data_IF_633728069995
#
_entry.id   IF_633728069995
#
_cell.length_a   1.000
_cell.length_b   1.000
_cell.length_c   1.000
_cell.angle_alpha   90.00
_cell.angle_beta   90.00
_cell.angle_gamma   90.00
#
_symmetry.space_group_name_H-M   'P 1'
#
loop_
_entity.id
_entity.type
_entity.pdbx_description
1 polymer ?
#
# COMPACT_ATOMS: atom_id res chain seq x y z
N UNK A 1 13.95 -3.61 -6.69
CA UNK A 1 12.76 -4.74 -6.32
C UNK A 1 11.74 -3.67 -5.76
N UNK A 2 10.66 -3.60 -6.85
CA UNK A 2 9.36 -3.13 -6.77
C UNK A 2 8.39 -3.16 -8.16
N UNK A 3 8.80 -4.55 -9.06
CA UNK A 3 8.22 -5.07 -10.10
C UNK A 3 6.86 -5.45 -10.32
N UNK A 4 6.58 -6.41 -8.66
CA UNK A 4 5.80 -7.06 -8.81
C UNK A 4 4.66 -7.14 -7.41
N UNK A 5 5.51 -6.27 -6.29
CA UNK A 5 4.44 -6.21 -5.09
C UNK A 5 3.11 -5.74 -5.39
N UNK A 6 2.69 -5.50 -5.94
CA UNK A 6 1.10 -5.10 -6.25
C UNK A 6 0.34 -6.01 -6.35
N UNK A 7 0.97 -7.33 -6.43
CA UNK A 7 -0.09 -8.69 -7.15
C UNK A 7 -0.82 -8.93 -5.98
N UNK A 8 -0.22 -9.02 -4.17
CA UNK A 8 -0.62 -10.15 -3.66
C UNK A 8 -1.49 -9.23 -2.25
N UNK A 9 -3.03 -9.09 -2.10
CA UNK A 9 -3.41 -8.39 -0.78
C UNK A 9 -3.38 -6.77 -0.59
N UNK A 10 -2.55 -6.38 -1.12
CA UNK A 10 -2.65 -4.95 -0.88
C UNK A 10 -3.48 -4.03 -0.91
N UNK A 11 -4.47 -4.23 -0.28
CA UNK A 11 -5.88 -3.19 0.31
C UNK A 11 -5.19 -1.91 0.76
N UNK A 12 -4.77 -0.88 -0.09
CA UNK A 12 -4.24 0.52 0.16
C UNK A 12 -5.61 1.28 -0.23
N UNK A 13 -6.51 1.49 0.67
CA UNK A 13 -7.40 2.75 0.85
C UNK A 13 -6.96 4.13 0.68
N UNK A 14 -5.65 4.48 0.80
CA UNK A 14 -4.76 5.62 0.80
C UNK A 14 -4.26 5.99 -0.48
N UNK A 15 -4.26 4.73 -1.28
CA UNK A 15 -3.61 4.97 -2.64
C UNK A 15 -4.75 5.56 -3.51
N UNK A 16 -4.75 7.26 -3.60
CA UNK A 16 -5.64 8.03 -4.45
C UNK A 16 -5.05 7.77 -6.16
N UNK A 17 -3.78 7.94 -6.02
CA UNK A 17 -3.02 7.39 -7.93
C UNK A 17 -2.24 6.36 -7.90
N UNK A 18 -2.65 5.48 -9.52
CA UNK A 18 -1.74 4.70 -9.74
C UNK A 18 -0.80 5.26 -10.68
N UNK A 19 0.29 5.41 -11.09
CA UNK A 19 1.07 5.27 -12.29
C UNK A 19 1.87 4.18 -12.88
N UNK A 20 1.57 4.10 -13.99
CA UNK A 20 2.02 2.85 -14.61
C UNK A 20 2.88 3.12 -15.90
N UNK A 21 4.26 3.66 -15.94
CA UNK A 21 5.08 3.57 -16.35
C UNK A 21 5.49 2.75 -17.58
N UNK A 22 5.67 2.82 -19.03
CA UNK A 22 5.82 2.29 -19.93
C UNK A 22 4.44 0.90 -20.28
N UNK A 23 3.79 1.21 -20.25
CA UNK A 23 2.46 0.77 -20.16
C UNK A 23 2.42 -0.16 -21.61
N UNK A 24 3.25 0.35 -22.59
CA UNK A 24 2.46 -0.62 -24.13
C UNK A 24 3.94 -1.48 -24.11
N UNK A 25 5.14 -1.76 -22.95
CA UNK A 25 5.97 -2.93 -23.54
C UNK A 25 5.34 -4.11 -22.88
N UNK A 26 4.47 -4.44 -23.94
CA UNK A 26 4.39 -6.05 -23.77
C UNK A 26 5.24 -7.18 -22.96
N UNK A 27 4.63 -8.12 -22.19
CA UNK A 27 5.38 -8.75 -21.14
C UNK A 27 4.46 -9.44 -19.83
N UNK A 28 5.07 -9.88 -19.58
CA UNK A 28 4.01 -10.52 -18.29
C UNK A 28 3.37 -9.40 -17.26
N UNK A 29 4.45 -8.80 -16.71
CA UNK A 29 3.64 -7.11 -16.30
C UNK A 29 3.04 -6.22 -17.08
N UNK A 30 2.38 -6.45 -17.79
CA UNK A 30 2.00 -5.29 -19.06
C UNK A 30 0.87 -6.18 -19.96
N UNK A 31 0.35 -7.90 -19.28
CA UNK A 31 -0.64 -8.37 -19.69
C UNK A 31 -2.06 -7.57 -19.53
N UNK A 32 -3.13 -7.72 -20.15
CA UNK A 32 -4.10 -7.17 -19.59
C UNK A 32 -4.54 -7.65 -18.43
N UNK A 33 -4.30 -8.69 -17.53
CA UNK A 33 -4.65 -9.08 -16.10
C UNK A 33 -3.93 -8.68 -15.28
N UNK A 34 -2.27 -8.74 -15.50
CA UNK A 34 -1.60 -7.48 -14.78
C UNK A 34 -2.26 -5.67 -14.48
N UNK A 35 -2.14 -5.25 -15.75
CA UNK A 35 -2.80 -3.83 -15.60
C UNK A 35 -4.43 -4.04 -14.85
N UNK A 36 -5.13 -4.71 -15.16
CA UNK A 36 -6.44 -4.57 -14.51
C UNK A 36 -5.77 -5.07 -12.70
N UNK A 37 -5.16 -5.06 -12.51
CA UNK A 37 -4.86 -6.05 -11.15
C UNK A 37 -4.00 -4.42 -10.52
N UNK A 38 -3.35 -3.58 -11.61
CA UNK A 38 -2.59 -2.54 -11.12
C UNK A 38 -3.55 -1.24 -11.06
N UNK A 39 -4.38 -1.58 -12.00
CA UNK A 39 -5.32 -0.67 -11.91
C UNK A 39 -6.72 -0.59 -10.36
N UNK A 40 -6.94 -2.05 -10.30
CA UNK A 40 -7.60 -2.37 -8.73
C UNK A 40 -7.44 -2.06 -7.84
N UNK A 41 -6.02 -1.29 -7.66
CA UNK A 41 -5.24 -0.74 -6.41
C UNK A 41 -5.70 0.80 -5.95
N UNK A 42 -5.99 1.76 -6.79
CA UNK A 42 -6.79 3.15 -7.19
C UNK A 42 -8.31 2.44 -7.09
N UNK A 43 -8.84 1.95 -6.97
CA UNK A 43 -10.12 1.42 -7.74
C UNK A 43 -10.60 1.64 -5.50
N UNK A 44 -10.15 1.50 -4.05
CA UNK A 44 -10.65 1.53 -3.20
C UNK A 44 -10.71 3.38 -2.68
N UNK A 45 -10.24 4.02 -3.22
CA UNK A 45 -9.75 5.33 -3.58
C UNK A 45 -11.52 5.76 -4.19
N UNK A 46 -11.97 6.86 -3.44
CA UNK A 46 -13.17 7.53 -4.19
C UNK A 46 -12.98 8.54 -5.00
N UNK A 47 -11.57 9.40 -5.25
CA UNK A 47 -10.89 9.94 -6.27
C UNK A 47 -9.60 8.89 -6.86
N UNK A 48 -10.10 7.32 -6.92
CA UNK A 48 -9.37 6.90 -7.16
C UNK A 48 -9.10 7.08 -8.68
N UNK A 49 -7.44 7.02 -9.41
CA UNK A 49 -6.92 7.72 -10.48
C UNK A 49 -6.33 6.95 -10.97
N UNK A 50 -5.72 6.07 -12.21
CA UNK A 50 -4.76 5.76 -13.07
C UNK A 50 -4.15 6.72 -14.21
N UNK A 51 -3.10 6.35 -14.54
CA UNK A 51 -2.09 7.16 -15.40
C UNK A 51 -1.35 6.30 -16.02
N UNK A 52 -1.46 5.84 -17.13
CA UNK A 52 -0.71 4.97 -17.83
C UNK A 52 -0.10 5.48 -19.07
N UNK A 53 1.27 5.74 -18.40
CA UNK A 53 2.18 6.25 -19.46
C UNK A 53 2.59 5.48 -20.65
N UNK A 54 2.47 5.70 -21.96
CA UNK A 54 2.73 4.55 -23.18
C UNK A 54 3.01 5.57 -24.12
N UNK A 55 3.52 5.43 -25.84
CA UNK A 55 3.68 5.45 -26.95
C UNK A 55 2.34 5.02 -27.85
N UNK A 56 2.02 3.87 -27.43
CA UNK A 56 0.60 3.38 -28.21
C UNK A 56 -0.32 2.51 -27.02
N UNK A 57 -1.40 2.91 -27.65
CA UNK A 57 -2.33 1.77 -27.13
C UNK A 57 -2.12 0.22 -27.48
N UNK A 58 -1.77 -0.66 -26.81
CA UNK A 58 -1.50 -1.87 -26.81
C UNK A 58 -3.05 -2.85 -26.73
N UNK A 59 -3.38 -4.22 -27.10
CA UNK A 59 -4.00 -4.92 -27.30
C UNK A 59 -4.81 -5.15 -25.75
N UNK A 60 -3.59 -5.52 -24.96
CA UNK A 60 -3.68 -5.91 -23.17
C UNK A 60 -4.41 -4.25 -22.24
N UNK A 61 -3.61 -2.99 -23.34
CA UNK A 61 -4.37 -1.87 -22.45
C UNK A 61 -5.82 -1.48 -22.40
N UNK A 62 -5.72 -1.67 -24.10
CA UNK A 62 -7.67 -1.50 -24.62
C UNK A 62 -8.27 -2.07 -23.55
N UNK A 63 -7.94 -3.66 -23.71
CA UNK A 63 -8.92 -4.66 -22.58
C UNK A 63 -8.88 -4.40 -21.38
N UNK A 64 -7.85 -3.77 -20.69
CA UNK A 64 -7.85 -3.44 -19.33
C UNK A 64 -8.84 -1.92 -19.25
N UNK A 65 -8.75 -0.93 -20.27
CA UNK A 65 -9.63 0.43 -20.18
C UNK A 65 -11.07 -0.05 -20.60
N UNK A 66 -10.94 -0.76 -21.47
CA UNK A 66 -12.86 -1.14 -21.25
C UNK A 66 -13.31 -2.09 -20.43
N UNK A 67 -12.41 -2.94 -19.90
CA UNK A 67 -13.43 -3.52 -18.73
C UNK A 67 -13.21 -2.66 -17.69
N UNK A 68 -12.16 -1.97 -17.47
CA UNK A 68 -12.46 -1.13 -15.85
C UNK A 68 -13.86 0.45 -16.10
N UNK A 69 -14.06 0.22 -16.99
CA UNK A 69 -14.95 1.60 -17.97
C UNK A 69 -16.03 0.78 -17.38
N UNK A 70 -16.27 -0.66 -18.08
CA UNK A 70 -17.57 -1.39 -17.98
C UNK A 70 -18.02 -1.84 -16.82
N UNK A 71 -16.74 -1.87 -15.44
CA UNK A 71 -17.50 -1.88 -14.11
C UNK A 71 -17.44 -0.91 -13.42
N UNK A 72 -17.32 0.02 -13.75
CA UNK A 72 -17.67 1.34 -13.02
C UNK A 72 -18.98 2.08 -13.74
N UNK A 73 -18.89 1.80 -14.60
CA UNK A 73 -20.40 2.58 -15.47
C UNK A 73 -21.77 1.41 -14.49
N UNK A 74 -21.21 -0.10 -14.23
CA UNK A 74 -22.25 -0.93 -13.25
C UNK A 74 -21.94 -0.29 -11.92
N UNK A 75 -20.96 0.03 -11.66
CA UNK A 75 -21.10 0.62 -10.48
C UNK A 75 -21.79 1.69 -9.90
N UNK A 76 -21.60 2.76 -10.92
CA UNK A 76 -22.25 4.09 -11.20
C UNK A 76 -24.28 4.63 -10.70
N UNK A 77 -24.10 2.80 -12.11
CA UNK A 77 -25.76 2.64 -12.33
C UNK A 77 -26.29 2.08 -11.27
N UNK A 78 -25.97 1.06 -10.17
CA UNK A 78 -26.27 0.46 -8.97
C UNK A 78 -26.38 1.35 -7.98
N UNK A 79 -25.32 2.59 -7.93
CA UNK A 79 -25.42 3.35 -6.43
C UNK A 79 -26.09 4.40 -7.02
N UNK A 80 -26.68 5.07 -8.12
CA UNK A 80 -27.79 5.50 -8.44
C UNK A 80 -29.01 4.89 -8.08
N UNK A 81 -29.40 3.80 -8.31
CA UNK A 81 -30.01 3.09 -8.08
C UNK A 81 -30.79 2.86 -7.00
N UNK A 82 -29.50 2.47 -6.47
CA UNK A 82 -29.27 2.32 -4.97
C UNK A 82 -29.69 3.69 -3.80
N UNK A 83 -29.05 4.77 -4.03
CA UNK A 83 -28.64 5.50 -3.68
C UNK A 83 -27.61 5.80 -2.56
N UNK A 84 -26.30 4.76 -3.06
CA UNK A 84 -25.52 5.34 -2.33
C UNK A 84 -24.22 6.06 -3.06
N UNK A 85 -23.97 6.74 -1.80
CA UNK A 85 -22.45 7.22 -1.80
C UNK A 85 -21.09 6.97 -1.93
N UNK A 86 -20.43 7.05 -3.05
CA UNK A 86 -19.02 6.34 -2.59
C UNK A 86 -18.39 7.06 -1.41
N UNK A 87 -18.09 6.05 -0.37
CA UNK A 87 -16.84 6.61 0.76
C UNK A 87 -15.62 6.08 0.89
N UNK A 88 -14.94 6.34 0.85
CA UNK A 88 -13.23 5.80 0.88
C UNK A 88 -13.07 5.24 2.33
N UNK A 89 -12.54 3.79 2.53
CA UNK A 89 -12.68 3.39 3.79
C UNK A 89 -11.20 3.46 4.62
N UNK A 90 -11.66 4.58 5.57
CA UNK A 90 -10.59 4.91 6.74
C UNK A 90 -10.45 3.54 7.50
N UNK A 91 -9.36 3.12 7.25
CA UNK A 91 -8.69 2.34 8.26
C UNK A 91 -7.81 3.08 9.19
N UNK A 92 -7.25 2.55 10.29
CA UNK A 92 -6.52 3.08 11.06
C UNK A 92 -5.16 2.83 10.46
N UNK A 93 -4.26 3.22 9.88
CA UNK A 93 -3.20 3.06 9.88
C UNK A 93 -2.31 2.90 11.29
N UNK A 94 -1.84 1.59 11.50
CA UNK A 94 -1.29 1.18 12.91
C UNK A 94 0.04 1.65 12.34
N UNK A 95 0.42 2.97 12.46
CA UNK A 95 1.28 3.71 12.57
C UNK A 95 2.57 2.97 13.10
N UNK A 96 3.18 3.09 12.07
CA UNK A 96 4.69 1.92 11.73
C UNK A 96 5.68 2.60 12.62
N UNK A 97 5.66 4.13 13.13
CA UNK A 97 6.06 4.88 13.67
C UNK A 97 6.23 4.62 15.41
N UNK A 98 4.62 4.13 15.99
CA UNK A 98 4.84 3.44 17.39
C UNK A 98 5.43 2.32 17.65
N UNK A 99 5.34 1.42 16.66
CA UNK A 99 6.21 0.24 16.84
C UNK A 99 7.61 0.44 17.01
N UNK A 100 8.06 1.08 16.09
CA UNK A 100 9.41 1.89 15.89
C UNK A 100 9.69 2.31 17.59
N UNK A 101 8.78 3.16 18.09
CA UNK A 101 9.06 4.11 19.04
C UNK A 101 9.00 3.11 20.61
N UNK A 102 8.07 1.86 20.18
CA UNK A 102 7.87 0.69 20.86
C UNK A 102 9.69 0.19 21.34
N UNK A 103 9.98 -0.32 20.32
CA UNK A 103 10.97 -1.04 20.56
C UNK A 103 12.62 -0.48 20.61
N UNK A 104 12.59 0.85 20.07
CA UNK A 104 13.53 1.77 20.74
C UNK A 104 13.71 1.96 22.14
N UNK A 105 12.74 2.31 22.64
CA UNK A 105 11.94 2.43 24.58
C UNK A 105 12.25 1.46 25.26
N UNK A 106 12.36 0.08 24.29
CA UNK A 106 12.30 -1.48 25.09
C UNK A 106 14.17 -1.42 24.78
N UNK A 107 14.74 -1.35 23.97
CA UNK A 107 15.89 -1.27 24.04
C UNK A 107 16.76 -0.51 25.23
N UNK A 108 16.56 0.99 25.01
CA UNK A 108 17.06 2.23 25.92
C UNK A 108 16.68 1.48 27.44
N UNK A 109 15.89 1.15 28.12
CA UNK A 109 15.32 0.50 29.01
C UNK A 109 16.45 -0.63 29.67
N UNK A 110 16.40 -1.75 28.49
CA UNK A 110 17.49 -2.72 28.47
C UNK A 110 19.12 -2.14 29.21
N UNK A 111 18.86 -1.27 27.82
CA UNK A 111 20.84 -0.87 28.21
C UNK A 111 21.13 0.07 29.39
N UNK A 112 20.07 0.79 30.19
CA UNK A 112 19.81 1.39 31.46
C UNK A 112 19.40 0.38 32.46
N UNK A 113 19.17 -0.72 32.47
CA UNK A 113 19.22 -1.66 33.67
C UNK A 113 20.61 -2.40 33.45
N UNK A 114 21.29 -2.96 32.39
CA UNK A 114 22.05 -3.15 32.20
C UNK A 114 23.67 -2.52 33.06
N UNK A 115 23.39 -1.45 32.58
CA UNK A 115 24.17 0.40 33.62
C UNK A 115 24.03 0.13 34.63
N UNK A 116 22.82 -0.02 35.19
CA UNK A 116 22.79 -0.23 36.72
C UNK A 116 23.18 -1.55 37.37
N UNK A 117 22.89 -2.68 36.97
CA UNK A 117 23.46 -3.77 37.18
C UNK A 117 24.68 -3.77 37.16
N UNK A 118 25.40 -3.21 36.57
CA UNK A 118 27.28 -3.47 36.34
C UNK A 118 27.52 -2.17 37.55
N UNK A 119 26.93 -1.05 38.19
CA UNK A 119 27.38 -0.32 38.67
C UNK A 119 27.24 -1.06 39.89
N UNK A 120 26.26 -1.76 40.54
CA UNK A 120 25.74 -2.02 41.17
C UNK A 120 26.58 -3.43 42.13
N UNK A 121 27.26 -4.18 40.82
CA UNK A 121 28.36 -5.23 40.83
C UNK A 121 30.01 -4.38 41.33
N UNK A 122 29.96 -3.04 40.16
CA UNK A 122 30.95 -2.22 41.16
C UNK A 122 31.07 -2.00 42.30
N UNK A 123 30.13 -1.37 42.87
CA UNK A 123 30.09 -0.91 44.16
C UNK A 123 30.35 -2.16 45.21
N UNK A 124 29.85 -3.58 45.04
CA UNK A 124 29.69 -4.11 45.68
C UNK A 124 31.12 -4.86 46.04
N UNK A 125 31.85 -4.99 44.77
CA UNK A 125 33.22 -5.19 44.81
C UNK A 125 34.46 -4.07 45.53
N UNK A 126 33.75 -3.14 45.72
CA UNK A 126 34.56 -1.80 46.29
C UNK A 126 34.13 -1.79 47.89
N UNK A 127 33.05 -2.64 48.23
CA UNK A 127 32.91 -2.71 49.65
C UNK A 127 34.27 -3.65 50.21
N UNK A 128 34.64 -4.48 49.98
CA UNK A 128 35.85 -5.43 50.68
C UNK A 128 37.05 -4.87 50.39
#
# INVERSE_FOLDING_TARGET
MGINLLREGLDLPEVSMVAILDADKEGYLRSATSLIQTIGRAARHEEGKVIMYADNITKSMKFAIDETNRRRKLQEKYNLENNITPKSIVKKVRDLTEKLKENNLEQMKMSLKFKTFLIKILINLLRI
#
